data_IF_915666910370
#
_entry.id   IF_915666910370
#
_cell.length_a   1.000
_cell.length_b   1.000
_cell.length_c   1.000
_cell.angle_alpha   90.00
_cell.angle_beta   90.00
_cell.angle_gamma   90.00
#
_symmetry.space_group_name_H-M   'P 1'
#
loop_
_entity.id
_entity.type
_entity.pdbx_description
1 polymer ?
#
# COMPACT_ATOMS: atom_id res chain seq x y z
N UNK A 1 10.62 -3.84 14.06
CA UNK A 1 9.36 -4.65 14.18
C UNK A 1 8.75 -3.92 14.95
N UNK A 2 7.09 -3.77 15.13
CA UNK A 2 6.48 -3.11 15.39
C UNK A 2 5.89 -2.05 14.35
N UNK A 3 4.81 -2.45 13.18
CA UNK A 3 4.13 -1.43 12.52
C UNK A 3 3.26 -1.06 13.83
N UNK A 4 3.45 0.43 14.17
CA UNK A 4 2.12 0.84 15.06
C UNK A 4 1.48 1.31 13.85
N UNK A 5 -0.10 0.89 13.99
CA UNK A 5 -1.06 1.20 12.55
C UNK A 5 -1.41 2.58 13.77
N UNK A 6 -1.05 3.83 13.24
CA UNK A 6 -1.70 5.39 13.83
C UNK A 6 -3.27 5.26 13.34
N UNK A 7 -3.84 5.13 14.75
CA UNK A 7 -5.30 5.55 14.89
C UNK A 7 -5.83 5.45 13.13
N UNK A 8 -6.47 4.11 13.13
CA UNK A 8 -7.46 4.29 12.21
C UNK A 8 -8.56 5.02 12.32
N UNK A 9 -8.77 6.07 12.03
CA UNK A 9 -10.12 6.82 12.34
C UNK A 9 -11.45 6.55 11.50
N UNK A 10 -11.80 5.26 12.69
CA UNK A 10 -13.08 4.80 12.57
C UNK A 10 -13.75 6.18 11.88
N UNK A 11 -14.56 6.85 13.00
CA UNK A 11 -15.37 7.94 12.05
C UNK A 11 -15.31 8.66 11.22
N UNK A 12 -13.76 8.13 10.27
CA UNK A 12 -13.61 8.77 9.27
C UNK A 12 -13.99 7.61 8.09
N UNK A 13 -14.55 6.48 8.04
CA UNK A 13 -14.31 5.50 7.48
C UNK A 13 -16.18 5.29 7.26
N UNK A 14 -16.22 6.10 6.16
CA UNK A 14 -17.26 6.10 5.02
C UNK A 14 -17.63 5.03 4.86
N UNK A 15 -18.67 4.41 5.12
CA UNK A 15 -19.48 2.93 5.04
C UNK A 15 -19.78 2.77 3.78
N UNK A 16 -19.92 3.72 2.66
CA UNK A 16 -20.41 3.39 1.43
C UNK A 16 -18.88 3.13 0.86
N UNK A 17 -17.65 3.05 1.22
CA UNK A 17 -16.22 2.31 0.92
C UNK A 17 -16.77 0.76 0.87
N UNK A 18 -17.35 0.60 2.19
CA UNK A 18 -17.31 -1.08 2.76
C UNK A 18 -18.07 -1.60 1.68
N UNK A 19 -18.96 -0.92 0.74
CA UNK A 19 -20.21 -1.33 0.38
C UNK A 19 -19.66 -1.34 -0.87
N UNK A 20 -18.91 -0.53 -1.57
CA UNK A 20 -18.02 -0.58 -2.65
C UNK A 20 -17.04 -1.59 -2.70
N UNK A 21 -15.95 -2.11 -1.44
CA UNK A 21 -15.28 -2.64 -1.45
C UNK A 21 -16.49 -4.38 -1.51
N UNK A 22 -17.57 -4.69 -0.84
CA UNK A 22 -18.33 -5.49 -0.97
C UNK A 22 -18.41 -6.33 -2.60
N UNK A 23 -19.17 -5.26 -3.38
CA UNK A 23 -19.54 -4.99 -4.91
C UNK A 23 -18.21 -5.40 -5.35
N UNK A 24 -17.12 -4.99 -5.38
CA UNK A 24 -15.74 -5.41 -5.91
C UNK A 24 -15.53 -7.00 -5.49
N UNK A 25 -15.30 -7.45 -4.43
CA UNK A 25 -15.19 -8.64 -3.54
C UNK A 25 -16.18 -9.74 -4.52
N UNK A 26 -17.21 -9.46 -4.88
CA UNK A 26 -18.95 -10.47 -5.34
C UNK A 26 -18.32 -9.96 -7.02
N UNK A 27 -18.34 -9.19 -7.53
CA UNK A 27 -18.49 -9.02 -9.18
C UNK A 27 -16.77 -9.60 -9.46
N UNK A 28 -15.64 -8.93 -8.78
CA UNK A 28 -14.31 -9.34 -9.29
C UNK A 28 -13.80 -8.11 -9.59
N UNK A 29 -14.61 -7.25 -10.40
CA UNK A 29 -13.88 -5.90 -11.40
C UNK A 29 -14.71 -4.70 -10.49
N UNK A 30 -14.08 -3.98 -10.86
CA UNK A 30 -14.20 -2.44 -10.30
C UNK A 30 -15.81 -1.89 -11.20
N UNK A 31 -15.42 -2.62 -12.63
CA UNK A 31 -16.30 -1.86 -14.03
C UNK A 31 -17.97 -2.99 -13.37
N UNK A 32 -17.65 -4.33 -12.57
CA UNK A 32 -19.12 -5.13 -12.51
C UNK A 32 -19.43 -4.41 -11.53
N UNK A 33 -18.79 -3.95 -10.10
CA UNK A 33 -19.51 -3.31 -9.11
C UNK A 33 -19.76 -2.31 -9.15
N UNK A 34 -19.15 -1.35 -10.02
CA UNK A 34 -20.08 0.48 -10.76
C UNK A 34 -21.67 -0.13 -11.48
N UNK A 35 -21.75 -1.30 -12.18
CA UNK A 35 -22.97 -1.45 -12.48
C UNK A 35 -24.21 -2.08 -11.34
N UNK A 36 -23.68 -2.85 -10.34
CA UNK A 36 -24.09 -3.36 -9.57
C UNK A 36 -24.77 -1.94 -8.92
N UNK A 37 -23.51 -1.37 -8.22
CA UNK A 37 -24.06 -0.08 -7.20
C UNK A 37 -24.83 1.23 -8.24
N UNK A 38 -25.02 1.31 -9.29
CA UNK A 38 -25.45 2.48 -10.14
C UNK A 38 -24.42 3.30 -9.95
N UNK A 39 -23.12 3.42 -9.65
CA UNK A 39 -22.71 4.49 -10.04
C UNK A 39 -21.52 4.59 -11.25
N UNK A 40 -20.46 4.95 -11.20
CA UNK A 40 -19.50 5.28 -12.27
C UNK A 40 -18.79 4.66 -11.73
N UNK A 41 -17.74 4.17 -12.89
CA UNK A 41 -16.50 3.08 -12.49
C UNK A 41 -15.45 3.97 -12.21
N UNK A 42 -15.10 5.12 -12.44
CA UNK A 42 -14.51 6.27 -11.85
C UNK A 42 -14.77 6.53 -10.29
N UNK A 43 -15.94 6.48 -10.13
CA UNK A 43 -16.22 6.89 -8.64
C UNK A 43 -16.14 5.06 -7.90
N UNK A 44 -16.07 4.18 -8.26
CA UNK A 44 -15.55 2.75 -7.82
C UNK A 44 -14.26 3.23 -7.39
N UNK A 45 -13.06 3.47 -8.23
CA UNK A 45 -11.93 3.80 -8.54
C UNK A 45 -11.23 4.63 -7.11
N UNK A 46 -12.11 5.74 -7.01
CA UNK A 46 -11.88 6.67 -6.29
C UNK A 46 -12.24 5.94 -4.51
N UNK A 47 -13.79 5.27 -4.50
CA UNK A 47 -13.39 4.90 -3.17
C UNK A 47 -12.62 3.99 -2.94
N UNK A 48 -11.76 2.84 -4.23
CA UNK A 48 -10.70 2.25 -3.72
C UNK A 48 -9.76 2.94 -3.40
N UNK A 49 -9.15 3.81 -3.68
CA UNK A 49 -8.22 4.63 -3.20
C UNK A 49 -7.96 4.91 -1.97
N UNK A 50 -9.44 5.77 -1.80
CA UNK A 50 -9.76 5.95 -0.08
C UNK A 50 -9.67 5.20 0.76
N UNK A 51 -10.27 3.55 0.19
CA UNK A 51 -10.07 2.37 1.11
C UNK A 51 -8.66 1.93 1.27
N UNK A 52 -8.06 2.12 0.47
CA UNK A 52 -6.34 1.56 0.45
C UNK A 52 -5.77 2.94 1.37
N UNK A 53 -6.39 3.97 1.07
CA UNK A 53 -5.45 5.04 2.21
C UNK A 53 -6.00 4.37 3.51
N UNK A 54 -7.08 3.90 4.02
CA UNK A 54 -7.48 3.59 5.18
C UNK A 54 -6.73 2.03 5.37
N UNK A 55 -7.04 1.46 4.74
CA UNK A 55 -6.62 0.19 4.97
C UNK A 55 -5.41 -0.61 5.00
N UNK A 56 -4.64 0.02 3.36
CA UNK A 56 -3.55 -0.64 2.75
C UNK A 56 -3.61 -1.50 1.82
N UNK A 57 -2.69 -0.89 0.44
CA UNK A 57 -3.05 -1.45 -0.44
C UNK A 57 -2.66 -3.20 -0.50
N UNK A 58 -1.82 -3.64 0.11
CA UNK A 58 -1.97 -5.23 0.00
C UNK A 58 -3.18 -6.09 0.60
N UNK A 59 -3.74 -5.69 1.79
CA UNK A 59 -4.90 -6.10 2.31
C UNK A 59 -6.60 -5.69 1.35
N UNK A 60 -6.25 -4.98 0.59
CA UNK A 60 -7.26 -5.27 -0.30
C UNK A 60 -7.17 -6.04 -1.55
N UNK A 61 -5.61 -5.61 -2.53
CA UNK A 61 -5.90 -7.01 -3.42
C UNK A 61 -5.77 -8.15 -2.71
N UNK A 62 -5.94 -8.56 -1.54
CA UNK A 62 -5.75 -10.33 -0.79
C UNK A 62 -6.89 -10.59 -0.79
N UNK A 63 -7.81 -10.29 -1.03
CA UNK A 63 -9.11 -10.23 -0.83
C UNK A 63 -10.32 -9.86 -1.95
N UNK A 64 -9.63 -8.75 -3.23
CA UNK A 64 -9.94 -9.55 -4.26
C UNK A 64 -9.17 -9.60 -6.00
N UNK A 65 -9.74 -9.20 -7.06
CA UNK A 65 -9.29 -9.48 -8.45
C UNK A 65 -8.07 -8.55 -8.84
N UNK A 66 -7.65 -7.36 -7.50
CA UNK A 66 -6.97 -6.42 -8.00
C UNK A 66 -5.52 -6.65 -7.80
N UNK A 67 -4.89 -6.14 -8.25
CA UNK A 67 -3.54 -5.81 -8.11
C UNK A 67 -3.13 -4.55 -7.53
N UNK A 68 -1.93 -4.88 -6.58
CA UNK A 68 -1.11 -3.92 -5.81
C UNK A 68 0.49 -3.82 -6.20
N UNK A 69 0.60 -2.48 -6.83
CA UNK A 69 2.06 -2.19 -7.15
C UNK A 69 2.75 -1.69 -5.87
N UNK A 70 3.84 -2.33 -5.42
CA UNK A 70 4.60 -2.33 -3.72
C UNK A 70 5.63 -2.87 -4.27
N UNK A 71 6.66 -2.30 -3.62
CA UNK A 71 8.06 -2.45 -3.29
C UNK A 71 8.52 -3.85 -3.27
N UNK A 72 9.28 -4.71 -3.45
CA UNK A 72 9.58 -5.76 -3.33
C UNK A 72 9.38 -6.38 -2.18
N UNK A 73 10.16 -5.79 -1.27
CA UNK A 73 10.50 -6.45 0.27
C UNK A 73 8.43 -6.30 0.83
N UNK A 74 7.91 -5.56 0.59
CA UNK A 74 6.71 -4.69 1.15
C UNK A 74 6.14 -6.52 0.11
N UNK A 75 5.84 -6.95 -0.58
CA UNK A 75 5.45 -7.94 -1.24
C UNK A 75 5.78 -9.14 -0.81
N UNK A 76 6.98 -9.16 -0.79
CA UNK A 76 7.05 -10.45 0.15
C UNK A 76 6.68 -10.92 1.34
N UNK A 77 7.17 -9.45 2.00
CA UNK A 77 6.21 -9.82 3.75
C UNK A 77 4.94 -9.95 3.48
N UNK A 78 3.92 -9.25 2.62
CA UNK A 78 2.19 -9.31 2.36
C UNK A 78 2.83 -11.52 2.03
N UNK A 79 2.97 -11.46 1.31
CA UNK A 79 3.03 -12.84 0.33
C UNK A 79 3.02 -13.61 1.61
N UNK A 80 3.61 -13.96 2.80
CA UNK A 80 4.14 -14.55 4.22
C UNK A 80 2.85 -14.58 4.71
N UNK A 81 2.01 -13.54 4.81
CA UNK A 81 1.24 -13.32 5.77
C UNK A 81 -0.15 -13.58 5.60
N UNK A 82 -0.60 -13.44 4.13
CA UNK A 82 -1.92 -12.96 3.08
C UNK A 82 -1.64 -14.37 1.82
N UNK A 83 -2.70 -14.92 1.49
CA UNK A 83 -2.49 -15.55 0.02
C UNK A 83 -2.46 -14.88 -0.67
N UNK A 84 -1.41 -14.28 -1.29
CA UNK A 84 -1.48 -13.07 -2.40
C UNK A 84 0.22 -13.75 -2.93
N UNK A 85 0.02 -14.16 -4.58
CA UNK A 85 1.31 -14.18 -5.14
C UNK A 85 1.69 -12.82 -6.01
N UNK A 86 3.30 -13.01 -5.60
CA UNK A 86 4.05 -11.88 -6.71
C UNK A 86 4.22 -12.32 -7.94
N UNK A 87 4.01 -11.36 -9.01
CA UNK A 87 3.63 -11.51 -10.53
C UNK A 87 4.97 -10.37 -10.84
N UNK A 88 5.54 -10.67 -12.09
CA UNK A 88 6.51 -9.85 -12.76
C UNK A 88 5.81 -8.51 -13.34
N UNK A 89 6.33 -7.86 -12.91
CA UNK A 89 5.56 -6.40 -13.51
C UNK A 89 5.45 -6.14 -15.19
N UNK A 90 4.62 -6.16 -15.80
CA UNK A 90 4.23 -6.47 -17.52
C UNK A 90 5.07 -4.85 -17.83
N UNK A 91 5.31 -3.83 -17.36
CA UNK A 91 6.14 -3.06 -18.07
C UNK A 91 7.34 -2.30 -16.72
N UNK A 92 8.45 -1.73 -17.68
CA UNK A 92 9.37 -1.60 -16.57
C UNK A 92 9.12 -0.36 -15.66
N UNK A 93 9.51 -0.01 -14.15
CA UNK A 93 9.55 0.70 -13.26
C UNK A 93 10.41 1.99 -13.85
N UNK A 94 10.45 3.19 -13.31
CA UNK A 94 11.61 3.84 -13.20
C UNK A 94 12.02 3.32 -11.57
N UNK A 95 13.29 3.15 -11.58
CA UNK A 95 14.41 3.35 -10.33
C UNK A 95 13.90 4.29 -9.58
N UNK A 96 12.77 3.81 -8.41
CA UNK A 96 13.06 4.82 -7.17
C UNK A 96 14.25 4.47 -6.10
N UNK A 97 15.12 5.74 -6.58
CA UNK A 97 15.85 6.15 -5.66
C UNK A 97 15.56 6.74 -4.42
N UNK A 98 16.23 5.70 -2.96
CA UNK A 98 15.66 5.62 -1.67
C UNK A 98 16.91 6.73 -1.13
N UNK A 99 16.57 8.07 -0.52
CA UNK A 99 17.11 9.38 -0.37
C UNK A 99 17.17 9.14 1.43
N UNK A 100 18.54 9.09 1.71
CA UNK A 100 18.59 10.03 3.04
C UNK A 100 18.66 11.15 3.43
N UNK A 101 17.77 12.22 3.82
CA UNK A 101 18.16 13.34 4.25
C UNK A 101 18.55 13.92 5.31
N UNK A 102 19.44 14.75 5.61
CA UNK A 102 19.15 15.70 6.98
C UNK A 102 20.09 17.01 6.69
N UNK A 103 20.03 17.43 7.85
CA UNK A 103 20.09 19.10 8.17
C UNK A 103 22.06 18.64 7.78
N UNK A 104 22.32 19.88 7.52
CA UNK A 104 24.29 20.13 7.61
C UNK A 104 24.87 20.15 9.00
N UNK A 105 23.72 21.03 9.76
CA UNK A 105 24.20 20.59 11.47
C UNK A 105 24.48 19.60 12.07
N UNK A 106 23.92 18.51 11.28
CA UNK A 106 23.53 16.97 12.22
C UNK A 106 25.33 16.16 11.08
N UNK A 107 25.92 16.91 10.35
CA UNK A 107 26.81 16.31 9.55
C UNK A 107 27.91 14.97 10.12
N UNK A 108 28.66 16.32 10.42
CA UNK A 108 29.67 16.02 11.73
C UNK A 108 29.12 14.86 13.14
N UNK A 109 28.07 14.85 13.41
CA UNK A 109 27.14 14.38 14.33
C UNK A 109 27.62 12.69 14.78
N UNK A 110 28.67 12.00 15.72
CA UNK A 110 28.82 10.42 15.50
C UNK A 110 27.63 9.62 15.80
N UNK A 111 26.66 10.21 16.38
CA UNK A 111 25.42 8.96 16.25
C UNK A 111 25.02 9.14 15.60
N UNK A 112 24.59 10.33 14.71
CA UNK A 112 23.98 10.58 13.72
C UNK A 112 24.45 9.73 12.20
N UNK A 113 25.82 9.86 12.60
CA UNK A 113 26.36 8.87 11.35
C UNK A 113 26.15 7.72 11.60
N UNK A 114 26.45 6.88 12.80
CA UNK A 114 26.34 5.21 13.25
C UNK A 114 24.37 5.38 12.69
N UNK A 115 23.88 5.96 13.31
CA UNK A 115 22.44 5.65 12.72
C UNK A 115 22.30 5.91 11.19
N UNK A 116 22.91 6.91 10.48
CA UNK A 116 22.70 6.81 9.30
C UNK A 116 23.39 5.35 8.50
N UNK A 117 24.55 5.06 9.16
CA UNK A 117 25.33 3.97 8.45
C UNK A 117 24.26 2.76 8.87
N UNK A 118 23.69 2.44 9.72
CA UNK A 118 22.91 1.31 10.58
C UNK A 118 21.60 1.41 9.66
N UNK A 119 20.83 2.69 9.17
CA UNK A 119 19.76 2.29 8.34
C UNK A 119 20.57 2.23 7.01
N UNK A 120 21.13 2.85 6.31
CA UNK A 120 21.77 2.05 4.68
C UNK A 120 22.27 0.09 4.38
N UNK A 121 22.83 -0.26 5.67
CA UNK A 121 23.25 -1.62 5.78
C UNK A 121 21.75 -2.00 5.85
N UNK A 122 20.98 -1.71 6.96
CA UNK A 122 19.18 -2.62 6.99
C UNK A 122 18.27 -2.25 5.58
N UNK A 123 19.28 -1.25 5.12
CA UNK A 123 18.12 -1.51 3.31
C UNK A 123 18.66 -1.79 2.16
N UNK A 124 19.86 -2.76 2.90
CA UNK A 124 20.67 -3.68 1.22
C UNK A 124 20.02 -4.80 1.17
N UNK A 125 19.37 -5.19 2.15
CA UNK A 125 18.52 -6.68 1.88
C UNK A 125 17.17 -6.57 1.22
#
# INVERSE_FOLDING_TARGET
MMVRITGVNLSAIDLNLFLVLHAVLESGRATGAARELHVTQSAVSNALARLRDVLGDPLVAARSDLIAGVPRRVAKAFCDMLPLRMVEMPFPLPRMTKCLIWHTRTDADPGARYFRSLVIEALRE
#
